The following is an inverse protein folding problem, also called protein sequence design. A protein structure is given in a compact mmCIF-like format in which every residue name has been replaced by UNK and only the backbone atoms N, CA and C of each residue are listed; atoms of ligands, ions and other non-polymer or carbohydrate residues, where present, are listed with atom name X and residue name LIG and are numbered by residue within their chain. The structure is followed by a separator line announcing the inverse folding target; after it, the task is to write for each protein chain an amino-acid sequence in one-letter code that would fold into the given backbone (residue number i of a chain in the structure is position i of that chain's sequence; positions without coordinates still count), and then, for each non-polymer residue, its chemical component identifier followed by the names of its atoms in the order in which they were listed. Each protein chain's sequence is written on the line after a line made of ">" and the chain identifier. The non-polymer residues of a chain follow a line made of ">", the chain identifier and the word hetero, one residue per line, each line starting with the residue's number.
data_IF_072871128554
#
_entry.id   IF_072871128554
#
_cell.length_a   1.000
_cell.length_b   1.000
_cell.length_c   1.000
_cell.angle_alpha   90.00
_cell.angle_beta   90.00
_cell.angle_gamma   90.00
#
_symmetry.space_group_name_H-M   'P 1'
#
loop_
_entity.id
_entity.type
_entity.pdbx_description
1 polymer ?
#
# COMPACT_ATOMS: atom_id res chain seq x y z
N UNK A 1 -14.14 14.32 13.86
CA UNK A 1 -13.70 13.47 13.09
C UNK A 1 -14.52 11.71 12.83
N UNK A 2 -15.24 11.07 12.10
CA UNK A 2 -15.62 9.58 12.24
C UNK A 2 -14.65 8.18 11.23
N UNK A 3 -14.32 7.34 12.16
CA UNK A 3 -13.07 6.53 11.43
C UNK A 3 -14.09 5.41 11.76
N UNK A 4 -15.53 5.44 11.55
CA UNK A 4 -15.87 3.93 11.64
C UNK A 4 -15.73 2.65 10.48
N UNK A 5 -14.67 3.46 9.10
CA UNK A 5 -14.06 2.70 8.35
C UNK A 5 -12.87 2.62 8.79
N UNK A 6 -12.26 0.83 9.05
CA UNK A 6 -11.07 0.65 9.17
C UNK A 6 -10.10 1.09 8.65
N UNK A 7 -8.89 1.01 8.44
CA UNK A 7 -8.09 1.56 7.43
C UNK A 7 -6.78 1.40 8.57
N UNK A 8 -5.61 0.55 7.42
CA UNK A 8 -4.32 0.04 8.25
C UNK A 8 -3.32 1.34 7.06
N UNK A 9 -2.43 1.51 7.83
CA UNK A 9 -0.89 2.20 7.18
C UNK A 9 0.09 1.76 7.47
N UNK A 10 0.84 1.02 6.04
CA UNK A 10 2.29 0.77 6.04
C UNK A 10 3.24 1.63 5.21
N UNK A 11 4.27 2.16 5.67
CA UNK A 11 5.15 3.40 5.04
C UNK A 11 6.74 2.06 5.21
N UNK A 12 7.10 2.16 3.54
CA UNK A 12 8.67 1.56 3.71
C UNK A 12 9.31 1.95 4.25
N UNK A 13 10.12 1.21 5.05
CA UNK A 13 11.14 1.48 5.70
C UNK A 13 10.75 1.57 7.44
N UNK A 14 9.70 1.32 7.40
CA UNK A 14 9.15 2.02 9.03
C UNK A 14 7.86 0.68 9.06
N UNK A 15 7.34 0.07 8.20
CA UNK A 15 6.74 -0.91 8.50
C UNK A 15 5.26 -0.42 8.66
N UNK A 16 3.87 -0.84 9.78
CA UNK A 16 3.21 -0.44 9.98
C UNK A 16 3.21 0.26 11.13
N UNK A 17 2.28 1.47 10.88
CA UNK A 17 2.40 2.55 11.66
C UNK A 17 1.09 2.96 12.00
N UNK A 18 0.54 3.87 12.81
CA UNK A 18 -0.81 4.47 13.34
C UNK A 18 -1.31 5.38 12.04
N UNK A 19 -2.74 4.93 11.30
CA UNK A 19 -2.93 5.53 10.28
C UNK A 19 -3.11 7.28 10.33
N UNK A 20 -2.94 7.36 11.70
CA UNK A 20 -2.57 8.93 11.83
C UNK A 20 -0.72 9.81 11.72
N UNK A 21 -0.23 8.61 11.29
CA UNK A 21 1.02 9.36 11.09
C UNK A 21 1.31 10.19 10.20
N UNK A 22 1.86 10.81 10.41
CA UNK A 22 2.05 11.71 8.99
C UNK A 22 3.53 11.32 8.09
N UNK A 23 2.60 11.40 6.71
CA UNK A 23 3.83 10.48 5.49
C UNK A 23 4.38 11.35 4.58
N UNK A 24 4.02 12.91 3.92
CA UNK A 24 4.97 13.82 3.33
C UNK A 24 4.20 15.11 3.75
N UNK A 25 4.97 16.18 3.22
CA UNK A 25 4.62 17.64 3.46
C UNK A 25 3.15 17.57 2.86
N UNK A 26 3.18 18.97 2.92
CA UNK A 26 1.60 19.35 2.88
C UNK A 26 2.12 19.75 1.15
N UNK A 27 2.81 20.12 0.87
CA UNK A 27 3.51 20.74 -0.22
C UNK A 27 4.48 19.80 -1.26
N UNK A 28 4.29 18.61 -0.89
CA UNK A 28 4.92 17.52 -1.65
C UNK A 28 4.28 17.43 -3.24
N UNK A 29 5.02 17.18 -3.86
CA UNK A 29 4.70 17.41 -5.23
C UNK A 29 3.64 16.23 -6.38
N UNK A 30 3.68 14.99 -5.43
CA UNK A 30 2.73 13.73 -5.50
C UNK A 30 1.73 14.16 -5.45
N UNK A 31 1.45 15.36 -4.27
CA UNK A 31 0.47 15.75 -3.29
C UNK A 31 -0.29 17.04 -3.74
N UNK A 32 0.43 18.04 -4.54
CA UNK A 32 -0.01 19.21 -5.02
C UNK A 32 -0.18 19.10 -6.08
N UNK A 33 0.60 18.32 -7.05
CA UNK A 33 0.90 18.00 -8.88
C UNK A 33 0.00 16.99 -9.25
N UNK A 34 -0.28 15.98 -8.20
CA UNK A 34 -0.80 14.83 -9.26
C UNK A 34 0.67 13.79 -9.58
N UNK A 35 1.48 14.19 -9.26
CA UNK A 35 2.74 13.82 -9.62
C UNK A 35 3.22 12.39 -9.13
N UNK A 36 2.15 11.59 -8.10
CA UNK A 36 2.70 10.53 -7.67
C UNK A 36 2.07 9.10 -8.11
N UNK A 37 2.67 8.29 -8.14
CA UNK A 37 1.88 6.75 -8.87
C UNK A 37 1.82 5.82 -8.14
N UNK A 38 0.57 5.59 -8.37
CA UNK A 38 -0.23 4.59 -7.46
C UNK A 38 -0.99 2.93 -8.22
N UNK A 39 -0.92 1.85 -7.66
CA UNK A 39 -1.72 0.83 -8.25
C UNK A 39 -2.75 0.25 -7.42
N UNK A 40 -3.36 -0.01 -7.51
CA UNK A 40 -4.42 -1.05 -6.36
C UNK A 40 -4.81 -2.34 -6.62
N UNK A 41 -4.90 -3.37 -5.74
CA UNK A 41 -5.46 -4.42 -5.68
C UNK A 41 -5.94 -4.91 -4.79
N UNK A 42 -6.82 -6.10 -4.37
CA UNK A 42 -8.11 -7.03 -3.65
C UNK A 42 -7.32 -7.59 -2.53
N UNK A 43 -7.34 -6.99 -1.26
CA UNK A 43 -7.12 -7.99 -0.31
C UNK A 43 -8.08 -8.91 0.03
N UNK A 44 -8.43 -10.24 0.62
CA UNK A 44 -9.39 -11.06 0.52
C UNK A 44 -9.46 -11.69 1.97
N UNK A 45 -9.84 -11.38 2.99
CA UNK A 45 -9.44 -11.89 4.50
C UNK A 45 -10.34 -13.06 4.64
N UNK A 46 -9.98 -14.54 5.22
CA UNK A 46 -11.12 -15.01 5.28
C UNK A 46 -11.54 -15.32 7.01
N UNK A 47 -12.00 -15.86 7.23
CA UNK A 47 -13.11 -15.88 8.93
C UNK A 47 -11.97 -15.82 10.00
N UNK A 48 -10.61 -16.82 9.78
CA UNK A 48 -9.59 -17.26 10.33
C UNK A 48 -8.66 -16.20 11.00
N UNK A 49 -8.97 -15.01 9.60
CA UNK A 49 -7.57 -13.98 9.44
C UNK A 49 -6.79 -13.87 8.50
N UNK A 50 -6.86 -15.04 7.98
CA UNK A 50 -5.82 -15.34 6.53
C UNK A 50 -5.90 -14.62 5.84
N UNK A 51 -4.93 -13.55 5.14
CA UNK A 51 -5.41 -13.08 4.40
C UNK A 51 -5.06 -13.64 2.67
N UNK A 52 -5.19 -13.09 1.62
CA UNK A 52 -4.40 -13.51 0.07
C UNK A 52 -5.11 -11.92 -0.36
N UNK A 53 -3.90 -11.82 -1.55
CA UNK A 53 -3.71 -10.43 -1.93
C UNK A 53 -3.75 -11.05 -3.96
N UNK A 54 -4.83 -10.52 -4.11
CA UNK A 54 -4.97 -11.14 -5.84
C UNK A 54 -4.02 -10.40 -6.87
N UNK A 55 -2.96 -11.06 -7.55
CA UNK A 55 -2.19 -10.89 -8.36
C UNK A 55 -1.10 -9.59 -8.10
N UNK A 56 -0.56 -10.07 -6.81
CA UNK A 56 0.41 -9.77 -6.79
C UNK A 56 1.44 -9.11 -7.08
N UNK A 57 2.19 -9.98 -7.67
CA UNK A 57 3.37 -9.73 -8.86
C UNK A 57 3.11 -8.98 -9.69
N UNK A 58 2.13 -9.20 -10.13
CA UNK A 58 1.96 -8.18 -11.61
C UNK A 58 1.26 -7.13 -11.52
N UNK A 59 0.63 -6.96 -9.95
CA UNK A 59 0.18 -5.35 -9.41
C UNK A 59 1.93 -4.59 -9.19
N UNK A 60 3.18 -5.35 -8.77
CA UNK A 60 4.15 -4.78 -8.26
C UNK A 60 4.91 -4.85 -9.51
N UNK A 61 4.63 -5.64 -10.48
CA UNK A 61 5.16 -5.40 -11.90
C UNK A 61 4.87 -4.01 -12.61
N UNK A 62 3.60 -3.82 -13.00
CA UNK A 62 2.72 -2.97 -13.07
C UNK A 62 3.60 -1.62 -12.67
N UNK A 63 3.09 -1.47 -11.11
CA UNK A 63 3.60 -0.41 -10.07
C UNK A 63 4.89 0.52 -10.78
N UNK A 64 6.11 -0.75 -10.48
CA UNK A 64 7.83 -0.54 -11.18
C UNK A 64 7.15 -0.02 -11.76
N UNK A 65 6.87 -0.42 -13.22
CA UNK A 65 6.77 0.75 -14.56
C UNK A 65 6.07 1.95 -14.51
N UNK A 66 5.32 1.86 -14.07
CA UNK A 66 4.46 3.32 -13.40
C UNK A 66 5.39 4.15 -12.88
N UNK A 67 6.65 3.91 -11.78
CA UNK A 67 7.69 5.09 -10.80
C UNK A 67 8.40 4.98 -12.67
N UNK A 68 8.65 3.80 -13.42
CA UNK A 68 9.72 4.44 -14.14
C UNK A 68 9.19 5.37 -15.34
N UNK A 69 7.65 5.15 -15.74
CA UNK A 69 7.65 6.12 -16.38
C UNK A 69 7.42 8.18 -15.86
N UNK A 70 7.84 7.76 -15.12
CA UNK A 70 7.43 8.95 -14.09
C UNK A 70 9.19 9.90 -13.72
N UNK A 71 9.66 8.85 -14.28
CA UNK A 71 11.10 8.66 -14.30
C UNK A 71 11.65 8.63 -12.50
N UNK A 72 10.88 8.06 -11.78
CA UNK A 72 11.34 7.80 -10.25
C UNK A 72 11.84 6.69 -10.52
N UNK A 73 12.84 6.81 -8.70
CA UNK A 73 13.75 5.56 -8.59
C UNK A 73 13.09 4.29 -9.00
N UNK A 74 14.21 3.39 -9.25
CA UNK A 74 13.92 1.75 -9.20
C UNK A 74 13.16 1.27 -8.21
N UNK A 75 12.02 0.81 -7.87
CA UNK A 75 11.70 0.37 -6.18
C UNK A 75 12.22 -0.87 -6.35
N UNK A 76 13.04 -1.02 -5.17
CA UNK A 76 12.88 -2.68 -4.26
C UNK A 76 11.91 -3.37 -4.34
N UNK A 77 11.78 -4.22 -5.11
CA UNK A 77 10.06 -5.21 -4.62
C UNK A 77 10.14 -5.92 -3.79
N UNK A 78 11.38 -6.54 -3.44
CA UNK A 78 11.51 -7.42 -2.48
C UNK A 78 11.14 -6.29 -0.84
N UNK A 79 11.77 -5.53 -0.88
CA UNK A 79 11.24 -4.76 0.66
C UNK A 79 9.53 -3.98 0.39
N UNK A 80 9.32 -4.26 -0.95
CA UNK A 80 7.90 -4.06 -0.85
C UNK A 80 7.05 -5.10 -0.79
N UNK A 81 7.09 -5.67 -0.90
CA UNK A 81 7.05 -7.57 -0.77
C UNK A 81 6.67 -7.90 0.47
N UNK A 82 7.93 -7.55 1.47
CA UNK A 82 7.64 -7.84 2.58
C UNK A 82 7.29 -6.99 4.00
N UNK A 83 6.89 -5.49 3.14
CA UNK A 83 6.13 -4.69 3.64
C UNK A 83 4.30 -4.87 3.52
N UNK A 84 4.22 -5.28 2.49
CA UNK A 84 2.91 -5.83 1.99
C UNK A 84 2.47 -7.20 3.12
N UNK A 85 3.31 -7.88 3.20
CA UNK A 85 3.36 -8.89 4.18
C UNK A 85 3.32 -8.93 5.75
N UNK A 86 3.53 -7.83 5.34
CA UNK A 86 3.56 -7.53 6.99
C UNK A 86 1.94 -7.00 7.46
N UNK A 87 1.51 -5.78 6.34
CA UNK A 87 0.49 -5.10 6.23
C UNK A 87 -0.68 -6.49 6.43
N UNK A 88 -0.33 -7.37 5.69
CA UNK A 88 -1.56 -8.53 5.20
C UNK A 88 -1.65 -9.07 6.86
N UNK A 89 -0.77 -9.69 7.49
CA UNK A 89 -0.83 -10.06 8.35
C UNK A 89 -0.98 -9.63 9.46
N UNK A 90 -1.48 -8.01 9.68
CA UNK A 90 -1.78 -7.46 10.33
C UNK A 90 -3.10 -6.98 10.55
N UNK A 91 -3.77 -7.30 8.92
CA UNK A 91 -4.70 -6.59 8.68
C UNK A 91 -5.73 -8.32 8.84
N UNK A 92 -6.62 -8.00 9.77
CA UNK A 92 -7.50 -9.08 10.18
C UNK A 92 -8.58 -9.29 9.84
N UNK A 93 -9.40 -8.50 9.03
CA UNK A 93 -10.60 -8.17 9.39
C UNK A 93 -11.43 -8.67 7.84
N UNK A 94 -12.37 -10.18 8.34
CA UNK A 94 -12.85 -10.69 7.42
C UNK A 94 -13.31 -9.59 6.20
N UNK A 95 -13.40 -10.72 5.23
CA UNK A 95 -14.07 -9.78 3.49
C UNK A 95 -13.18 -9.11 2.80
N UNK A 96 -13.18 -8.72 1.87
CA UNK A 96 -12.49 -7.70 1.01
C UNK A 96 -12.15 -6.53 1.48
N UNK A 97 -10.80 -6.15 0.78
CA UNK A 97 -10.48 -4.80 0.98
C UNK A 97 -9.74 -4.59 -0.11
N UNK A 98 -9.41 -2.58 -0.13
CA UNK A 98 -8.77 -2.07 -1.47
C UNK A 98 -7.26 -2.34 -0.87
N UNK A 99 -6.25 -3.11 -1.80
CA UNK A 99 -4.61 -2.44 -1.06
C UNK A 99 -4.25 -1.58 -1.79
N UNK A 100 -3.94 -0.26 -1.42
CA UNK A 100 -3.37 0.63 -2.27
C UNK A 100 -1.95 0.67 -2.40
N UNK A 101 -0.89 0.44 -3.26
CA UNK A 101 0.41 1.25 -3.43
C UNK A 101 0.65 2.53 -3.97
N UNK A 102 1.57 3.54 -3.27
CA UNK A 102 1.15 4.99 -3.30
C UNK A 102 2.83 5.30 -3.82
#
# INVERSE_FOLDING_TARGET
>A
MNSSVPYLLAILGKGVVSPSTMVCHADDLGLVRGDGVFDTTRIVTAQDGTSRIDHLDEHLSRFARSIAGVNGPTPDLDSWNHLIEEAARTWRIPGEAALKLV
#
